data_IF_643854408077
#
_entry.id   IF_643854408077
#
_cell.length_a   1.000
_cell.length_b   1.000
_cell.length_c   1.000
_cell.angle_alpha   90.00
_cell.angle_beta   90.00
_cell.angle_gamma   90.00
#
_symmetry.space_group_name_H-M   'P 1'
#
loop_
_entity.id
_entity.type
_entity.pdbx_description
1 polymer ?
#
# COMPACT_ATOMS: atom_id res chain seq x y z
N UNK A 1 -7.58 -76.03 20.70
CA UNK A 1 -7.45 -74.83 21.20
C UNK A 1 -8.78 -74.26 19.90
N UNK A 2 -10.00 -74.06 20.74
CA UNK A 2 -9.99 -72.69 21.57
C UNK A 2 -10.64 -71.50 20.31
N UNK A 3 -12.19 -71.36 20.56
CA UNK A 3 -12.81 -70.12 19.94
C UNK A 3 -12.58 -69.12 18.76
N UNK A 4 -13.21 -68.90 17.54
CA UNK A 4 -14.64 -67.83 18.70
C UNK A 4 -15.78 -68.30 17.44
N UNK A 5 -17.29 -67.50 18.17
CA UNK A 5 -18.10 -67.97 17.96
C UNK A 5 -19.24 -66.78 17.84
N UNK A 6 -20.01 -66.50 16.79
CA UNK A 6 -20.60 -65.15 17.16
C UNK A 6 -20.94 -63.56 17.04
N UNK A 7 -21.42 -62.91 16.81
CA UNK A 7 -22.95 -62.67 16.17
C UNK A 7 -23.46 -61.40 15.62
N UNK A 8 -24.20 -61.42 14.61
CA UNK A 8 -24.64 -60.38 13.71
C UNK A 8 -26.05 -59.28 14.54
N UNK A 9 -25.58 -58.46 14.82
CA UNK A 9 -26.70 -57.32 15.31
C UNK A 9 -26.14 -55.82 15.00
N UNK A 10 -26.83 -54.56 14.54
CA UNK A 10 -28.24 -54.16 13.92
C UNK A 10 -27.85 -53.09 13.58
N UNK A 11 -28.85 -52.60 13.12
CA UNK A 11 -29.15 -50.69 12.41
C UNK A 11 -28.96 -49.55 13.08
N UNK A 12 -28.34 -48.75 12.71
CA UNK A 12 -28.63 -47.64 13.28
C UNK A 12 -28.69 -46.25 12.46
N UNK A 13 -28.96 -45.62 11.50
CA UNK A 13 -29.40 -44.48 10.99
C UNK A 13 -29.33 -43.53 12.12
N UNK A 14 -28.34 -42.77 11.69
CA UNK A 14 -27.89 -41.56 12.55
C UNK A 14 -27.29 -39.78 11.64
N UNK A 15 -28.56 -39.39 10.95
CA UNK A 15 -28.74 -38.07 10.14
C UNK A 15 -27.95 -37.29 11.47
N UNK A 16 -26.57 -36.78 10.65
CA UNK A 16 -26.11 -35.77 11.39
C UNK A 16 -25.45 -34.61 9.90
N UNK A 17 -26.85 -33.92 10.40
CA UNK A 17 -26.51 -32.17 9.30
C UNK A 17 -25.05 -31.91 9.94
N UNK A 18 -23.92 -31.95 8.77
CA UNK A 18 -22.61 -31.46 9.04
C UNK A 18 -23.05 -29.73 8.88
N UNK A 19 -23.21 -29.25 10.18
CA UNK A 19 -23.36 -27.57 9.71
C UNK A 19 -21.64 -27.61 9.51
N UNK A 20 -22.15 -26.82 8.12
CA UNK A 20 -21.03 -26.32 7.60
C UNK A 20 -20.32 -25.14 8.49
N UNK A 21 -19.68 -25.06 9.19
CA UNK A 21 -19.07 -24.14 9.79
C UNK A 21 -18.51 -23.50 8.56
N UNK A 22 -18.72 -22.07 8.27
CA UNK A 22 -18.21 -21.38 7.52
C UNK A 22 -16.79 -20.80 8.15
N UNK A 23 -15.37 -20.99 7.90
CA UNK A 23 -14.41 -20.04 8.24
C UNK A 23 -14.88 -18.55 8.33
N UNK A 24 -15.22 -18.44 9.53
CA UNK A 24 -15.03 -16.75 9.98
C UNK A 24 -13.67 -16.82 9.69
N UNK A 25 -13.25 -15.36 8.74
CA UNK A 25 -11.85 -15.52 8.27
C UNK A 25 -11.76 -14.28 9.12
N UNK A 26 -11.42 -14.55 10.23
CA UNK A 26 -11.14 -13.97 11.69
C UNK A 26 -9.23 -13.30 10.61
N UNK A 27 -9.71 -11.91 10.28
CA UNK A 27 -8.57 -11.18 10.44
C UNK A 27 -8.00 -10.54 11.91
N UNK A 28 -7.19 -11.57 11.91
CA UNK A 28 -6.34 -11.03 13.47
C UNK A 28 -5.60 -9.34 13.04
N UNK A 29 -6.49 -8.56 13.45
CA UNK A 29 -5.47 -7.59 13.40
C UNK A 29 -4.61 -7.60 15.12
N UNK A 30 -3.34 -8.35 14.97
CA UNK A 30 -2.06 -8.34 15.82
C UNK A 30 -1.72 -6.74 15.81
N UNK A 31 -2.59 -6.21 16.79
CA UNK A 31 -1.99 -5.27 17.44
C UNK A 31 -0.25 -5.35 17.69
N UNK A 32 0.62 -4.74 16.76
CA UNK A 32 2.11 -5.39 17.20
C UNK A 32 2.55 -4.15 17.91
N UNK A 33 2.87 -4.62 19.71
CA UNK A 33 3.70 -3.63 20.20
C UNK A 33 4.81 -2.89 19.90
N UNK A 34 4.83 -1.71 20.02
CA UNK A 34 5.70 -0.64 20.00
C UNK A 34 7.50 -1.31 20.36
N UNK A 35 8.27 -0.93 18.95
CA UNK A 35 9.27 -1.64 19.27
C UNK A 35 10.19 -2.69 18.60
N UNK A 36 10.52 -3.30 17.69
CA UNK A 36 11.72 -3.65 17.29
C UNK A 36 11.47 -4.22 15.49
N UNK A 37 10.45 -4.48 15.23
CA UNK A 37 9.97 -4.52 13.69
C UNK A 37 9.22 -3.91 13.03
N UNK A 38 9.73 -3.29 11.67
CA UNK A 38 8.59 -2.38 10.86
C UNK A 38 7.29 -3.71 10.54
N UNK A 39 6.26 -2.77 10.87
CA UNK A 39 4.76 -3.57 10.18
C UNK A 39 4.85 -3.21 8.73
N UNK A 40 5.30 -3.88 8.06
CA UNK A 40 4.58 -4.12 6.76
C UNK A 40 3.09 -3.88 6.23
N UNK A 41 2.28 -3.30 6.05
CA UNK A 41 1.21 -3.12 6.22
C UNK A 41 0.88 -3.19 4.00
N UNK A 42 1.38 -3.00 2.63
CA UNK A 42 1.70 -3.47 1.56
C UNK A 42 3.27 -3.07 1.12
N UNK A 43 3.13 -4.14 0.53
CA UNK A 43 4.43 -4.90 -0.31
C UNK A 43 4.35 -5.34 -2.07
N UNK A 44 3.30 -4.89 -2.51
CA UNK A 44 2.41 -5.61 -3.53
C UNK A 44 2.79 -7.03 -3.80
N UNK A 45 3.25 -7.74 -2.89
CA UNK A 45 3.10 -9.18 -3.39
C UNK A 45 1.97 -9.77 -3.67
N UNK A 46 1.09 -9.25 -2.29
CA UNK A 46 -1.06 -9.75 -2.81
C UNK A 46 -1.62 -8.71 -4.01
N UNK A 47 -2.83 -9.80 -4.45
CA UNK A 47 -3.35 -9.11 -5.73
C UNK A 47 -4.44 -7.57 -5.23
N UNK A 48 -4.64 -7.67 -3.52
CA UNK A 48 -5.28 -6.27 -3.17
C UNK A 48 -4.65 -5.61 -2.50
N UNK A 49 -4.09 -4.67 -3.62
CA UNK A 49 -4.05 -3.06 -3.42
C UNK A 49 -4.92 -2.35 -3.74
N UNK A 50 -5.62 -1.36 -2.51
CA UNK A 50 -6.52 -0.94 -2.21
C UNK A 50 -6.58 0.65 -2.83
N UNK A 51 -6.33 0.73 -3.57
CA UNK A 51 -6.06 2.66 -4.54
C UNK A 51 -5.81 2.54 -6.15
N UNK A 52 -5.67 3.39 -6.26
CA UNK A 52 -5.52 4.28 -7.53
C UNK A 52 -4.56 5.35 -7.98
N UNK A 53 -5.07 5.65 -9.43
CA UNK A 53 -4.12 6.76 -9.55
C UNK A 53 -5.13 8.17 -9.86
N UNK A 54 -4.78 9.18 -9.48
CA UNK A 54 -6.00 10.21 -9.38
C UNK A 54 -4.75 12.01 -10.34
N UNK A 55 -5.44 12.22 -10.90
CA UNK A 55 -4.89 13.95 -11.54
C UNK A 55 -5.83 15.05 -11.04
N UNK A 56 -5.30 15.85 -11.15
CA UNK A 56 -6.45 16.80 -10.46
C UNK A 56 -7.03 17.74 -11.40
N UNK A 57 -6.94 17.05 -12.92
CA UNK A 57 -7.23 17.95 -13.99
C UNK A 57 -7.92 16.73 -14.78
N UNK A 58 -8.62 15.77 -15.05
CA UNK A 58 -8.86 14.59 -15.40
C UNK A 58 -9.14 14.55 -16.86
N UNK A 59 -10.26 15.84 -16.82
CA UNK A 59 -11.37 16.06 -17.73
C UNK A 59 -10.60 16.43 -19.66
N UNK A 60 -9.45 16.49 -19.76
CA UNK A 60 -9.16 16.76 -20.77
C UNK A 60 -8.41 15.93 -21.79
N UNK A 61 -8.67 14.65 -21.31
CA UNK A 61 -8.54 13.07 -22.11
C UNK A 61 -6.77 13.02 -22.22
N UNK A 62 -5.81 13.33 -21.22
CA UNK A 62 -4.73 13.33 -21.40
C UNK A 62 -4.80 12.00 -20.32
N UNK A 63 -4.16 10.98 -20.13
CA UNK A 63 -3.57 10.44 -19.11
C UNK A 63 -2.73 11.11 -18.91
N UNK A 64 -1.52 11.33 -17.64
CA UNK A 64 -0.37 11.71 -17.18
C UNK A 64 0.11 10.81 -16.73
N UNK A 65 -0.49 10.12 -15.49
CA UNK A 65 0.03 9.09 -14.48
C UNK A 65 -0.98 7.41 -15.04
N UNK A 66 0.30 7.02 -15.14
CA UNK A 66 0.00 4.96 -14.81
C UNK A 66 0.40 4.55 -14.00
N UNK A 67 0.05 3.77 -13.22
CA UNK A 67 0.49 2.40 -12.39
C UNK A 67 0.27 1.49 -12.94
N UNK A 68 1.37 0.53 -12.61
CA UNK A 68 1.97 -0.88 -13.14
C UNK A 68 2.69 -1.82 -11.58
N UNK A 69 2.15 -3.12 -11.59
CA UNK A 69 3.13 -3.89 -10.37
C UNK A 69 4.71 -4.26 -11.17
N UNK A 70 5.71 -4.43 -10.18
CA UNK A 70 6.95 -4.83 -11.01
C UNK A 70 7.64 -5.81 -10.45
N UNK A 71 7.49 -6.65 -10.51
CA UNK A 71 8.44 -8.06 -10.43
C UNK A 71 9.95 -8.00 -10.75
N UNK A 72 10.22 -7.67 -11.11
CA UNK A 72 11.25 -7.52 -12.52
C UNK A 72 12.46 -5.98 -11.14
N UNK A 73 11.30 -4.56 -10.84
CA UNK A 73 12.46 -4.05 -9.77
C UNK A 73 11.43 -4.18 -8.61
N UNK A 74 11.79 -4.10 -7.80
CA UNK A 74 11.12 -3.92 -6.52
C UNK A 74 13.24 -3.89 -5.15
N UNK A 75 12.19 -3.86 -4.04
CA UNK A 75 13.10 -3.38 -2.70
C UNK A 75 12.92 -5.02 -2.04
N UNK A 76 14.33 -5.29 -1.92
CA UNK A 76 14.70 -6.86 -1.69
C UNK A 76 14.69 -8.02 -2.37
N UNK A 77 14.41 -8.75 -2.07
CA UNK A 77 14.83 -10.29 -3.32
C UNK A 77 13.55 -10.86 -3.47
N UNK A 78 12.04 -10.57 -2.43
CA UNK A 78 10.74 -11.18 -3.33
C UNK A 78 9.97 -10.22 -3.58
N UNK A 79 8.31 -10.18 -3.48
CA UNK A 79 7.38 -9.59 -4.03
C UNK A 79 7.87 -8.45 -5.33
N UNK A 80 6.76 -7.65 -4.98
CA UNK A 80 6.61 -6.75 -6.78
C UNK A 80 6.78 -5.04 -5.73
N UNK A 81 6.80 -3.90 -6.65
CA UNK A 81 7.29 -2.87 -6.80
C UNK A 81 5.80 -2.29 -7.02
N UNK A 82 5.67 -1.04 -6.94
CA UNK A 82 4.26 -0.43 -7.96
C UNK A 82 5.27 1.01 -8.49
N UNK A 83 5.04 1.01 -9.76
CA UNK A 83 5.78 1.73 -10.59
C UNK A 83 4.56 2.04 -11.14
N UNK A 84 4.63 4.03 -10.72
CA UNK A 84 4.06 5.27 -11.29
C UNK A 84 4.88 5.67 -12.10
N UNK A 85 4.12 5.94 -13.50
CA UNK A 85 5.01 6.92 -14.64
C UNK A 85 3.70 7.75 -14.79
N UNK A 86 4.69 9.07 -14.97
CA UNK A 86 3.85 10.18 -15.27
C UNK A 86 4.39 10.69 -17.01
N UNK A 87 3.73 11.69 -17.47
CA UNK A 87 3.73 12.17 -18.66
C UNK A 87 3.26 13.81 -19.07
N UNK A 88 3.91 14.86 -18.36
CA UNK A 88 3.66 15.63 -18.84
C UNK A 88 3.98 17.00 -20.23
N UNK A 89 4.44 15.54 -20.89
CA UNK A 89 4.72 16.51 -22.29
C UNK A 89 3.59 17.47 -22.43
N UNK A 90 2.13 17.33 -22.55
CA UNK A 90 1.11 17.67 -22.97
C UNK A 90 0.19 18.52 -21.83
N UNK A 91 0.68 18.59 -20.80
CA UNK A 91 -0.15 19.46 -19.79
C UNK A 91 1.02 20.17 -18.92
N UNK A 92 0.61 21.81 -19.00
CA UNK A 92 1.78 22.79 -18.69
C UNK A 92 1.85 22.63 -17.02
N UNK A 93 0.60 22.47 -16.29
CA UNK A 93 0.08 22.09 -14.92
C UNK A 93 0.07 21.03 -14.25
N UNK A 94 0.57 20.08 -14.49
CA UNK A 94 0.01 18.77 -14.02
C UNK A 94 0.44 18.68 -12.66
N UNK A 95 -0.76 18.14 -11.81
CA UNK A 95 -0.40 17.41 -10.35
C UNK A 95 -1.35 16.11 -10.46
N UNK A 96 -0.63 15.01 -9.85
CA UNK A 96 -1.28 13.73 -9.36
C UNK A 96 -0.45 12.82 -8.60
N UNK A 97 -0.98 11.18 -8.69
CA UNK A 97 -0.26 10.44 -8.77
C UNK A 97 -0.80 9.01 -8.47
N UNK A 98 -0.51 8.34 -6.72
CA UNK A 98 -0.88 7.31 -6.38
C UNK A 98 -2.13 8.00 -5.19
N UNK A 99 -2.97 7.41 -4.68
CA UNK A 99 -3.83 7.61 -3.55
C UNK A 99 -3.79 5.50 -2.82
N UNK A 100 -3.90 5.63 -1.65
CA UNK A 100 -4.08 4.23 -1.23
C UNK A 100 -4.92 4.59 -0.18
N UNK A 101 -5.91 3.31 -0.01
CA UNK A 101 -6.98 3.25 0.91
C UNK A 101 -5.90 3.11 2.39
N UNK A 102 -6.03 3.55 3.39
CA UNK A 102 -5.53 3.28 4.52
C UNK A 102 -6.72 2.99 6.01
N UNK A 103 -7.82 3.35 5.50
CA UNK A 103 -9.22 3.45 6.29
C UNK A 103 -9.14 2.52 7.28
N UNK A 104 -8.78 0.95 7.16
CA UNK A 104 -8.62 -0.20 7.97
C UNK A 104 -7.46 -0.09 8.95
N UNK A 105 -6.46 0.66 8.98
CA UNK A 105 -4.95 0.44 9.31
C UNK A 105 -5.57 1.53 11.23
N UNK A 106 -4.73 1.63 12.13
CA UNK A 106 -4.39 2.26 12.65
C UNK A 106 -3.08 2.49 13.08
N UNK A 107 -2.99 3.71 12.67
CA UNK A 107 -1.78 4.51 13.03
C UNK A 107 -0.69 5.33 14.57
N UNK A 108 -2.16 4.75 15.46
CA UNK A 108 -1.53 5.91 16.91
C UNK A 108 -1.17 4.79 17.13
N UNK A 109 -0.67 3.82 17.50
CA UNK A 109 0.46 3.02 18.19
C UNK A 109 2.18 3.27 17.56
N UNK A 110 1.95 3.68 16.44
CA UNK A 110 3.34 3.93 15.75
C UNK A 110 3.68 5.21 15.99
N UNK A 111 5.27 5.50 15.78
CA UNK A 111 5.52 6.58 15.52
C UNK A 111 6.32 7.15 14.08
N UNK A 112 6.07 6.31 13.44
CA UNK A 112 6.82 6.58 11.64
C UNK A 112 5.70 5.89 10.84
N UNK A 113 5.61 6.57 9.92
CA UNK A 113 4.87 6.31 8.59
C UNK A 113 6.26 5.84 7.38
N UNK A 114 6.25 5.06 6.65
CA UNK A 114 7.55 4.62 5.23
C UNK A 114 7.14 4.08 4.59
N UNK A 115 8.02 4.52 4.03
CA UNK A 115 8.31 3.48 2.20
C UNK A 115 9.64 3.77 1.49
N UNK A 116 10.00 2.56 0.65
CA UNK A 116 11.17 2.39 -0.21
C UNK A 116 10.19 3.42 -1.28
N UNK A 117 11.19 4.01 -2.04
CA UNK A 117 11.30 4.74 -3.62
C UNK A 117 12.87 4.54 -3.93
N UNK A 118 12.33 4.41 -5.51
CA UNK A 118 13.84 4.08 -6.52
C UNK A 118 12.94 4.95 -7.90
N UNK A 119 14.03 5.97 -8.41
CA UNK A 119 13.61 6.24 -10.04
C UNK A 119 14.00 5.59 -10.86
N UNK A 120 13.46 5.86 -11.83
CA UNK A 120 14.10 4.87 -13.46
C UNK A 120 15.11 5.57 -14.28
N UNK A 121 16.46 5.67 -13.64
CA UNK A 121 17.72 6.37 -14.16
C UNK A 121 17.14 6.66 -15.99
N UNK A 122 17.02 5.39 -16.59
CA UNK A 122 17.05 5.52 -17.72
C UNK A 122 15.25 5.92 -19.05
N UNK A 123 14.79 6.18 -18.15
CA UNK A 123 13.31 7.00 -18.32
C UNK A 123 13.70 8.36 -18.10
N UNK A 124 14.11 8.68 -16.62
CA UNK A 124 14.30 9.47 -15.61
C UNK A 124 13.26 9.67 -15.27
N UNK A 125 13.16 10.79 -13.86
CA UNK A 125 11.77 10.38 -12.98
C UNK A 125 12.39 12.20 -11.51
N UNK A 126 11.01 12.15 -11.02
CA UNK A 126 11.47 13.31 -10.17
C UNK A 126 12.26 13.21 -8.96
N UNK A 127 12.83 13.99 -8.44
CA UNK A 127 13.56 14.12 -7.30
C UNK A 127 12.58 14.37 -5.93
N UNK A 128 12.25 14.80 -6.21
CA UNK A 128 10.63 15.46 -5.23
C UNK A 128 9.63 14.76 -5.25
N UNK A 129 8.73 14.29 -4.03
CA UNK A 129 7.40 13.60 -3.56
C UNK A 129 6.93 14.32 -2.93
N UNK A 130 5.61 14.75 -2.77
CA UNK A 130 4.61 15.20 -1.80
C UNK A 130 3.96 13.90 -1.43
N UNK A 131 3.78 13.87 0.21
CA UNK A 131 3.18 12.41 0.67
C UNK A 131 2.14 13.52 1.44
N UNK A 132 1.18 12.92 0.96
CA UNK A 132 -0.84 13.82 1.59
C UNK A 132 -1.03 12.85 2.84
N UNK A 133 -1.27 12.77 3.51
CA UNK A 133 -2.20 11.74 4.59
C UNK A 133 -3.33 12.90 4.16
N UNK A 134 -4.71 12.35 4.60
CA UNK A 134 -5.87 12.92 4.55
C UNK A 134 -7.01 11.76 5.77
N UNK A 135 -7.69 12.11 6.40
CA UNK A 135 -8.20 11.89 7.64
C UNK A 135 -9.87 12.12 7.27
N UNK A 136 -10.40 11.36 7.67
CA UNK A 136 -12.24 10.72 7.37
C UNK A 136 -12.92 12.54 7.54
N UNK A 137 -12.25 13.30 8.64
CA UNK A 137 -12.93 14.33 8.70
C UNK A 137 -12.75 15.70 7.16
N UNK A 138 -11.97 15.01 6.56
CA UNK A 138 -11.56 15.94 4.98
C UNK A 138 -10.66 16.37 5.60
N UNK A 139 -9.97 16.82 6.04
CA UNK A 139 -8.51 17.50 6.78
C UNK A 139 -7.36 16.53 5.62
N UNK A 140 -6.56 17.44 5.75
CA UNK A 140 -5.20 17.20 4.67
C UNK A 140 -3.83 17.72 4.77
N UNK A 141 -2.67 17.16 5.01
CA UNK A 141 -1.28 17.83 5.42
C UNK A 141 -0.69 16.61 4.30
N UNK A 142 0.29 17.82 3.55
CA UNK A 142 1.79 17.02 2.70
C UNK A 142 2.91 17.07 3.73
N UNK A 143 3.44 16.24 3.21
CA UNK A 143 5.23 16.28 3.68
C UNK A 143 5.91 15.91 2.61
N UNK A 144 6.93 17.27 1.72
CA UNK A 144 7.68 17.11 0.96
C UNK A 144 9.28 15.89 1.19
N UNK A 145 9.46 15.14 0.05
CA UNK A 145 10.33 14.66 0.50
C UNK A 145 11.22 14.75 -0.49
N UNK A 146 12.37 15.55 -0.82
CA UNK A 146 13.76 15.56 -1.62
C UNK A 146 14.48 14.38 -1.66
N UNK A 147 14.80 13.54 -2.09
CA UNK A 147 15.79 12.94 -2.49
C UNK A 147 15.64 11.66 -3.24
N UNK A 148 14.07 12.03 -4.05
CA UNK A 148 14.32 10.49 -5.02
C UNK A 148 15.76 10.52 -5.98
N UNK A 149 15.83 8.95 -6.22
CA UNK A 149 17.17 8.77 -6.90
C UNK A 149 17.20 7.58 -7.35
N UNK A 150 18.02 6.96 -8.35
CA UNK A 150 18.56 5.91 -8.99
C UNK A 150 18.66 4.30 -8.20
N UNK A 151 18.86 4.69 -7.14
CA UNK A 151 18.66 3.80 -5.45
C UNK A 151 17.67 3.73 -5.11
N UNK A 152 17.47 2.66 -4.20
CA UNK A 152 16.12 2.33 -2.98
C UNK A 152 16.71 3.53 -2.43
N UNK A 153 15.59 4.32 -1.68
CA UNK A 153 15.69 5.59 -0.81
C UNK A 153 14.46 5.09 0.26
N UNK A 154 14.73 4.48 1.55
CA UNK A 154 14.05 4.98 2.84
C UNK A 154 13.25 6.40 2.80
N UNK A 155 11.84 6.57 2.43
CA UNK A 155 11.23 7.58 3.33
C UNK A 155 10.72 7.25 4.49
N UNK A 156 10.86 8.35 5.46
CA UNK A 156 10.21 8.28 6.64
C UNK A 156 9.91 9.19 7.10
N UNK A 157 8.18 9.48 7.49
CA UNK A 157 7.43 10.39 7.66
C UNK A 157 7.80 10.31 9.57
N UNK A 158 7.92 10.95 10.46
CA UNK A 158 7.48 11.09 11.97
C UNK A 158 6.17 11.35 11.85
N UNK A 159 5.34 10.42 12.88
CA UNK A 159 4.05 10.55 12.89
C UNK A 159 3.48 12.31 13.75
N UNK A 160 4.35 12.20 14.51
CA UNK A 160 4.13 13.58 15.67
C UNK A 160 4.83 14.85 14.69
N UNK A 161 4.98 14.71 14.04
CA UNK A 161 5.08 16.20 12.74
C UNK A 161 4.04 16.32 12.06
N UNK A 162 2.81 15.17 12.07
CA UNK A 162 1.40 16.11 11.03
C UNK A 162 0.46 16.27 12.28
N UNK A 163 0.15 17.58 12.01
CA UNK A 163 -0.50 18.16 13.28
C UNK A 163 -1.74 18.64 12.49
N UNK A 164 -2.36 18.87 11.31
CA UNK A 164 -3.51 19.20 10.83
C UNK A 164 -4.83 18.05 10.31
N UNK A 165 -3.91 16.96 11.16
CA UNK A 165 -4.80 15.47 10.11
C UNK A 165 -4.59 14.75 11.53
N UNK A 166 -6.12 14.29 11.89
CA UNK A 166 -5.83 13.18 12.55
C UNK A 166 -5.99 11.80 12.45
N UNK A 167 -4.47 11.55 13.15
CA UNK A 167 -3.64 10.11 12.67
C UNK A 167 -4.58 9.27 12.95
N UNK A 168 -5.67 9.11 13.88
CA UNK A 168 -6.63 8.03 14.46
C UNK A 168 -7.64 7.52 12.98
N UNK A 169 -8.14 8.68 12.61
CA UNK A 169 -9.05 8.47 11.43
C UNK A 169 -8.64 8.80 9.87
N UNK A 170 -7.36 8.74 10.05
CA UNK A 170 -6.76 8.50 8.54
C UNK A 170 -7.37 7.47 7.47
N UNK A 171 -7.65 8.14 6.30
CA UNK A 171 -8.60 7.21 5.32
C UNK A 171 -7.53 7.02 4.21
N UNK A 172 -6.87 8.12 3.54
CA UNK A 172 -6.15 7.86 2.59
C UNK A 172 -4.62 8.49 2.34
N UNK A 173 -3.35 7.85 1.85
CA UNK A 173 -2.31 8.13 1.73
C UNK A 173 -2.32 8.64 0.10
N UNK A 174 -1.61 9.49 -0.42
CA UNK A 174 -1.04 10.14 -1.59
C UNK A 174 0.46 10.36 -1.51
N UNK A 175 0.88 9.60 -2.83
CA UNK A 175 2.10 9.85 -3.19
C UNK A 175 1.82 10.60 -4.32
N UNK A 176 2.34 12.04 -4.16
CA UNK A 176 1.96 13.08 -5.19
C UNK A 176 3.13 13.51 -6.07
N UNK A 177 2.66 13.82 -7.61
CA UNK A 177 3.90 14.18 -8.13
C UNK A 177 3.29 15.30 -8.43
N UNK A 178 4.43 16.58 -8.30
CA UNK A 178 3.69 17.68 -9.35
C UNK A 178 4.87 18.09 -10.50
N UNK A 179 4.69 18.34 -11.28
CA UNK A 179 5.30 18.92 -12.96
C UNK A 179 6.14 19.95 -12.39
N UNK A 180 5.89 21.05 -11.76
CA UNK A 180 6.92 21.83 -11.21
C UNK A 180 8.25 21.41 -10.29
N UNK A 181 8.18 20.05 -9.90
CA UNK A 181 9.19 19.76 -9.41
C UNK A 181 10.00 18.49 -9.82
N UNK A 182 9.28 18.26 -11.02
CA UNK A 182 9.86 17.41 -11.48
C UNK A 182 10.67 17.90 -12.86
N UNK A 183 12.38 17.51 -12.71
CA UNK A 183 13.61 17.67 -13.33
C UNK A 183 12.85 17.42 -14.90
N UNK A 184 12.27 15.88 -15.14
CA UNK A 184 12.62 15.93 -16.53
C UNK A 184 10.62 15.50 -16.90
N UNK A 185 10.31 15.31 -18.26
CA UNK A 185 8.47 15.71 -18.45
C UNK A 185 7.88 13.83 -18.18
N UNK A 186 8.94 13.51 -18.72
CA UNK A 186 8.34 12.02 -18.63
C UNK A 186 9.10 11.21 -17.72
N UNK A 187 8.74 10.40 -16.97
CA UNK A 187 10.23 9.86 -16.01
C UNK A 187 8.63 8.60 -14.80
N UNK A 188 9.55 7.65 -14.48
CA UNK A 188 8.60 6.82 -13.35
C UNK A 188 9.63 6.54 -12.38
N UNK A 189 8.46 6.66 -10.98
CA UNK A 189 9.09 6.41 -9.55
C UNK A 189 8.39 4.80 -9.54
N UNK A 190 9.24 3.71 -8.38
CA UNK A 190 8.86 2.73 -7.89
C UNK A 190 9.10 3.00 -6.57
N UNK A 191 7.26 2.33 -5.91
CA UNK A 191 7.23 2.59 -4.59
C UNK A 191 7.07 0.83 -4.10
N UNK A 192 7.31 0.92 -2.78
CA UNK A 192 7.52 -0.15 -2.58
C UNK A 192 7.73 -0.41 -0.77
N UNK A 193 7.24 -1.95 -0.02
CA UNK A 193 7.35 -1.54 1.35
C UNK A 193 7.03 -0.62 2.34
N UNK A 194 5.33 -0.30 2.14
CA UNK A 194 5.12 0.23 3.00
C UNK A 194 4.57 0.28 4.54
N UNK A 195 5.17 0.86 5.57
CA UNK A 195 5.09 0.30 6.88
C UNK A 195 4.79 1.30 8.15
N UNK A 196 4.56 0.94 9.22
CA UNK A 196 4.57 1.49 10.36
C UNK A 196 5.45 1.02 10.75
N UNK A 197 6.02 1.89 12.29
CA UNK A 197 6.93 1.40 13.18
C UNK A 197 7.22 2.64 14.35
#
# INVERSE_FOLDING_TARGET
MKRRKYVLYGVCFSLLWGCAQKPETETQTKIQKKGEEPYIFLSFEQEHFNGGVWEEDMNDGVTTFRIKRSHLVKHGDRGYSLSLDYNFKLKKDSVGGVWIDVSRLDFTNYLYFGFWVKGEPDLGFTNIIGITFEDTDGNRETKMFAGVGAEWKKVEIFLGKIKKVNISKLQEINIVIEKRFANVPVGRIYLDDFYLR
#
